data_IF_531904939996
#
_entry.id   IF_531904939996
#
_cell.length_a   1.000
_cell.length_b   1.000
_cell.length_c   1.000
_cell.angle_alpha   90.00
_cell.angle_beta   90.00
_cell.angle_gamma   90.00
#
_symmetry.space_group_name_H-M   'P 1'
#
loop_
_entity.id
_entity.type
_entity.pdbx_description
1 polymer ?
#
# COMPACT_ATOMS: atom_id res chain seq x y z
N UNK A 1 -3.71 7.20 32.48
CA UNK A 1 -3.15 6.73 31.17
C UNK A 1 -4.19 6.76 29.98
N UNK A 2 -4.14 6.77 28.80
CA UNK A 2 -5.04 6.60 27.58
C UNK A 2 -4.34 5.30 26.52
N UNK A 3 -4.50 4.30 26.79
CA UNK A 3 -4.11 3.20 25.66
C UNK A 3 -5.56 3.21 24.71
N UNK A 4 -4.61 2.48 23.50
CA UNK A 4 -5.64 2.27 22.01
C UNK A 4 -6.22 3.26 21.61
N UNK A 5 -5.77 4.70 21.92
CA UNK A 5 -6.51 5.59 21.29
C UNK A 5 -5.93 6.64 19.62
N UNK A 6 -5.13 5.78 19.25
CA UNK A 6 -4.71 6.11 18.13
C UNK A 6 -6.05 6.00 16.87
N UNK A 7 -5.42 7.07 15.89
CA UNK A 7 -6.10 7.20 14.75
C UNK A 7 -7.91 7.73 15.10
N UNK A 8 -8.54 8.43 14.16
CA UNK A 8 -9.36 8.81 13.80
C UNK A 8 -10.68 8.63 14.01
N UNK A 9 -11.54 8.06 14.88
CA UNK A 9 -13.23 7.57 14.90
C UNK A 9 -14.18 7.82 14.30
N UNK A 10 -14.10 9.14 14.03
CA UNK A 10 -14.93 9.98 12.71
C UNK A 10 -16.47 9.36 13.36
N UNK A 11 -16.55 9.76 14.29
CA UNK A 11 -17.77 9.31 15.13
C UNK A 11 -18.54 8.16 14.75
N UNK A 12 -17.99 6.96 13.97
CA UNK A 12 -18.51 6.02 13.49
C UNK A 12 -18.43 4.72 14.56
N UNK A 13 -19.02 3.49 14.31
CA UNK A 13 -18.83 2.02 14.82
C UNK A 13 -17.35 1.78 14.16
N UNK A 14 -16.61 0.67 14.61
CA UNK A 14 -15.55 0.13 14.20
C UNK A 14 -15.87 -0.11 12.28
N UNK A 15 -17.13 -1.23 12.25
CA UNK A 15 -17.55 -1.81 10.95
C UNK A 15 -17.82 -0.66 10.33
N UNK A 16 -18.56 0.07 10.74
CA UNK A 16 -18.90 1.40 9.42
C UNK A 16 -17.65 1.97 9.14
N UNK A 17 -16.75 2.51 10.00
CA UNK A 17 -15.41 3.13 10.04
C UNK A 17 -14.44 2.60 9.11
N UNK A 18 -14.28 0.69 9.08
CA UNK A 18 -13.45 0.47 7.89
C UNK A 18 -14.09 0.05 7.15
N UNK A 19 -15.22 -0.44 6.63
CA UNK A 19 -16.06 -0.47 5.15
C UNK A 19 -15.44 1.01 4.41
N UNK A 20 -15.94 2.41 5.35
CA UNK A 20 -15.48 3.84 4.60
C UNK A 20 -14.02 4.12 4.48
N UNK A 21 -12.99 3.33 5.04
CA UNK A 21 -11.76 3.65 5.08
C UNK A 21 -11.23 2.58 3.83
N UNK A 22 -12.12 1.53 3.60
CA UNK A 22 -11.86 0.79 2.25
C UNK A 22 -12.23 1.13 1.22
N UNK A 23 -13.79 1.61 1.03
CA UNK A 23 -14.13 2.68 0.18
C UNK A 23 -13.17 3.30 -0.46
N UNK A 24 -12.71 4.46 0.35
CA UNK A 24 -12.08 5.35 0.20
C UNK A 24 -10.69 5.28 -0.28
N UNK A 25 -9.96 4.30 0.02
CA UNK A 25 -8.48 3.98 -0.11
C UNK A 25 -9.03 2.79 -1.81
N UNK A 26 -9.86 2.11 -1.75
CA UNK A 26 -10.22 1.56 -3.24
C UNK A 26 -10.53 2.89 -4.48
N UNK A 27 -11.18 3.76 -4.27
CA UNK A 27 -11.76 4.51 -5.15
C UNK A 27 -10.11 5.57 -5.53
N UNK A 28 -9.33 6.01 -4.39
CA UNK A 28 -8.29 6.51 -4.34
C UNK A 28 -7.01 6.11 -5.91
N UNK A 29 -7.22 4.62 -4.97
CA UNK A 29 -6.57 4.08 -6.20
C UNK A 29 -7.19 3.44 -8.21
N UNK A 30 -8.53 3.22 -7.94
CA UNK A 30 -8.79 3.98 -9.17
C UNK A 30 -9.12 4.83 -9.65
N UNK A 31 -8.76 6.08 -9.52
CA UNK A 31 -9.15 7.21 -9.95
C UNK A 31 -8.06 8.21 -9.66
N UNK A 32 -6.97 7.49 -8.98
CA UNK A 32 -5.84 8.23 -8.62
C UNK A 32 -5.64 9.70 -7.67
N UNK A 33 -7.38 9.89 -7.79
CA UNK A 33 -7.95 11.28 -6.90
C UNK A 33 -9.37 11.42 -6.22
N UNK A 34 -9.06 11.68 -5.02
CA UNK A 34 -10.72 11.62 -4.20
C UNK A 34 -11.06 12.75 -3.21
N UNK A 35 -12.04 13.14 -3.52
CA UNK A 35 -12.16 14.71 -2.95
C UNK A 35 -13.72 14.28 -1.58
N UNK A 36 -12.88 14.33 -0.32
CA UNK A 36 -13.49 14.39 0.73
C UNK A 36 -13.01 15.42 1.89
N UNK A 37 -13.75 14.98 2.79
CA UNK A 37 -13.25 15.91 3.83
C UNK A 37 -11.86 15.83 4.23
N UNK A 38 -11.08 16.54 5.10
CA UNK A 38 -9.79 17.00 5.53
C UNK A 38 -9.77 15.32 6.60
N UNK A 39 -10.28 14.90 7.62
CA UNK A 39 -10.80 14.12 8.99
C UNK A 39 -10.17 12.86 8.15
N UNK A 40 -10.98 12.45 7.14
CA UNK A 40 -11.62 11.34 6.17
C UNK A 40 -10.39 11.12 5.16
N UNK A 41 -9.41 12.18 4.70
CA UNK A 41 -8.52 11.84 4.01
C UNK A 41 -7.51 11.52 4.85
N UNK A 42 -7.33 12.43 5.91
CA UNK A 42 -6.31 12.13 6.99
C UNK A 42 -5.90 10.53 7.69
N UNK A 43 -7.69 9.60 8.06
CA UNK A 43 -7.90 8.82 8.47
C UNK A 43 -7.49 7.39 7.37
N UNK A 44 -6.98 7.52 5.76
CA UNK A 44 -6.87 7.08 4.90
C UNK A 44 -5.50 6.73 4.59
N UNK A 45 -4.42 8.07 4.78
CA UNK A 45 -3.37 8.44 4.03
C UNK A 45 -2.54 7.27 4.69
N UNK A 46 -1.83 7.02 5.84
CA UNK A 46 -1.29 5.79 6.14
C UNK A 46 -1.72 4.97 5.71
N UNK A 47 -2.89 4.46 5.46
CA UNK A 47 -3.08 3.16 4.88
C UNK A 47 -3.03 2.64 4.06
N UNK A 48 -3.61 3.80 3.04
CA UNK A 48 -3.09 3.86 1.68
C UNK A 48 -1.39 3.97 1.26
N UNK A 49 -0.62 4.56 1.91
CA UNK A 49 0.81 4.60 1.27
C UNK A 49 1.57 3.14 2.41
N UNK A 50 0.92 2.53 3.29
CA UNK A 50 1.51 1.36 3.79
C UNK A 50 1.14 0.16 2.61
N UNK A 51 0.20 0.18 1.78
CA UNK A 51 -0.61 -0.71 0.94
C UNK A 51 0.48 -0.20 -0.41
N UNK A 52 0.91 0.82 -0.55
CA UNK A 52 1.81 1.15 -2.10
C UNK A 52 3.33 0.88 -1.52
N UNK A 53 3.78 0.74 -0.53
CA UNK A 53 4.98 0.09 -0.01
C UNK A 53 5.08 -1.19 -0.08
N UNK A 54 3.36 -1.86 0.58
CA UNK A 54 3.72 -3.27 0.35
C UNK A 54 3.80 -3.94 -0.95
N UNK A 55 2.97 -2.88 -1.99
CA UNK A 55 2.91 -3.63 -3.32
C UNK A 55 4.33 -3.42 -4.10
N UNK A 56 4.84 -2.09 -3.83
CA UNK A 56 6.20 -2.12 -4.10
C UNK A 56 7.56 -2.95 -3.95
N UNK A 57 7.68 -3.30 -2.66
CA UNK A 57 8.50 -4.12 -2.00
C UNK A 57 7.97 -5.57 -2.19
N UNK A 58 6.86 -6.43 -2.44
CA UNK A 58 6.98 -7.18 -2.00
C UNK A 58 5.99 -7.44 -3.37
N UNK A 59 5.33 -6.54 -4.11
CA UNK A 59 4.27 -6.88 -5.43
C UNK A 59 4.86 -7.85 -6.73
N UNK A 60 6.34 -7.75 -6.71
CA UNK A 60 6.87 -8.42 -7.96
C UNK A 60 7.90 -9.51 -8.05
N UNK A 61 7.36 -10.39 -8.10
CA UNK A 61 8.30 -11.33 -8.17
C UNK A 61 9.36 -11.55 -8.37
N UNK A 62 9.88 -10.96 -9.86
CA UNK A 62 11.32 -10.98 -10.64
C UNK A 62 11.88 -10.31 -9.54
N UNK A 63 11.67 -8.97 -9.09
CA UNK A 63 12.53 -8.32 -8.81
C UNK A 63 13.36 -9.10 -7.51
N UNK A 64 11.79 -9.49 -6.49
CA UNK A 64 12.36 -10.16 -5.37
C UNK A 64 13.41 -11.34 -5.82
N UNK A 65 13.26 -11.89 -7.12
CA UNK A 65 14.10 -13.29 -7.67
C UNK A 65 15.91 -12.80 -7.86
N UNK A 66 15.32 -11.08 -8.45
CA UNK A 66 16.58 -10.97 -8.75
C UNK A 66 17.79 -10.81 -7.58
N UNK A 67 17.04 -9.91 -6.66
CA UNK A 67 17.82 -9.46 -5.62
C UNK A 67 18.49 -10.21 -4.72
N UNK A 68 17.61 -11.49 -4.67
CA UNK A 68 18.10 -12.91 -4.36
C UNK A 68 19.59 -13.30 -4.81
N UNK A 69 18.95 -13.29 -6.01
CA UNK A 69 20.25 -13.61 -6.80
C UNK A 69 21.93 -12.72 -6.92
N UNK A 70 21.33 -11.60 -6.64
CA UNK A 70 22.42 -11.04 -6.46
C UNK A 70 23.36 -10.98 -5.16
N UNK A 71 22.51 -11.53 -4.07
CA UNK A 71 23.05 -12.03 -2.79
C UNK A 71 22.55 -10.87 -1.84
N UNK A 72 22.05 -9.46 -1.96
CA UNK A 72 21.67 -8.22 -1.98
C UNK A 72 20.95 -8.32 -0.39
N UNK A 73 21.80 -8.79 0.84
CA UNK A 73 20.83 -8.87 1.80
C UNK A 73 19.86 -8.16 2.44
N UNK A 74 20.81 -6.77 2.56
CA UNK A 74 20.73 -5.31 3.21
C UNK A 74 19.36 -4.84 2.24
N UNK A 75 19.13 -4.92 1.00
CA UNK A 75 17.87 -4.76 -0.03
C UNK A 75 16.80 -5.38 0.32
N UNK A 76 17.11 -6.64 0.75
CA UNK A 76 16.06 -7.53 0.48
C UNK A 76 15.32 -7.68 1.70
N UNK A 77 15.90 -7.62 3.73
CA UNK A 77 15.62 -7.30 4.67
C UNK A 77 14.98 -5.92 4.68
N UNK A 78 14.62 -5.38 3.82
CA UNK A 78 14.11 -3.76 3.99
C UNK A 78 12.78 -4.18 3.23
N UNK A 79 12.68 -5.20 1.88
CA UNK A 79 11.68 -5.38 1.41
C UNK A 79 10.33 -6.32 1.82
N UNK A 80 11.25 -7.92 2.64
CA UNK A 80 10.53 -8.59 2.89
C UNK A 80 10.89 -9.15 4.57
N UNK A 81 10.65 -9.77 5.48
CA UNK A 81 10.89 -10.30 6.56
C UNK A 81 12.18 -10.88 6.74
N UNK A 82 12.83 -10.80 7.31
CA UNK A 82 14.24 -11.61 7.98
C UNK A 82 14.32 -12.44 6.93
N UNK A 83 13.39 -13.51 7.87
CA UNK A 83 13.12 -15.02 7.55
C UNK A 83 12.50 -15.10 6.26
N UNK A 84 12.14 -14.94 5.46
CA UNK A 84 11.97 -14.73 4.03
C UNK A 84 13.14 -14.48 2.74
N UNK A 85 13.97 -13.41 3.66
CA UNK A 85 15.31 -12.89 3.22
C UNK A 85 16.17 -14.33 2.69
N UNK A 86 16.04 -14.39 4.39
CA UNK A 86 17.33 -15.82 4.05
C UNK A 86 17.27 -16.72 3.52
N UNK A 87 15.81 -17.18 3.52
CA UNK A 87 14.49 -18.30 2.74
C UNK A 87 15.33 -18.16 1.20
N UNK A 88 14.95 -16.32 0.85
CA UNK A 88 14.99 -16.51 -0.99
C UNK A 88 16.48 -17.04 -0.85
N UNK A 89 17.83 -16.05 -0.26
CA UNK A 89 18.73 -16.45 -0.44
C UNK A 89 19.66 -17.67 -0.39
N UNK A 90 19.10 -18.54 0.22
CA UNK A 90 19.22 -19.99 0.52
C UNK A 90 18.88 -20.72 -0.43
N UNK A 91 17.40 -20.40 -0.78
CA UNK A 91 16.83 -21.01 -2.26
C UNK A 91 17.57 -20.63 -3.63
N UNK A 92 18.30 -19.68 -3.76
CA UNK A 92 18.56 -18.84 -4.62
C UNK A 92 20.48 -20.12 -5.04
N UNK A 93 20.82 -19.91 -3.78
CA UNK A 93 21.88 -20.88 -3.88
C UNK A 93 22.26 -22.30 -3.98
N UNK A 94 21.17 -22.86 -3.53
CA UNK A 94 20.87 -24.43 -3.24
C UNK A 94 19.88 -24.73 -4.58
N UNK A 95 18.90 -23.76 -5.06
CA UNK A 95 17.66 -24.50 -6.06
C UNK A 95 17.48 -23.18 -6.54
N UNK A 96 18.06 -22.95 -7.67
CA UNK A 96 17.70 -22.00 -8.60
C UNK A 96 16.57 -22.38 -9.30
N UNK A 97 15.74 -23.29 -9.45
CA UNK A 97 14.90 -23.71 -10.15
C UNK A 97 13.44 -23.60 -9.31
N UNK A 98 13.88 -23.01 -7.99
CA UNK A 98 12.51 -23.22 -7.06
C UNK A 98 12.27 -21.71 -6.47
N UNK A 99 13.59 -20.84 -7.06
CA UNK A 99 13.54 -19.43 -6.81
C UNK A 99 12.05 -18.95 -6.83
N UNK A 100 11.95 -18.88 -8.52
CA UNK A 100 10.63 -17.78 -8.96
C UNK A 100 9.44 -18.54 -7.91
N UNK A 101 9.24 -19.90 -7.81
CA UNK A 101 7.64 -20.38 -7.18
C UNK A 101 8.32 -19.70 -5.81
N UNK A 102 9.15 -19.48 -5.02
CA UNK A 102 9.22 -18.89 -3.73
C UNK A 102 8.93 -17.36 -3.40
N UNK A 103 9.74 -16.99 -4.40
CA UNK A 103 9.22 -15.65 -5.20
C UNK A 103 7.73 -15.25 -5.41
N UNK A 104 7.35 -15.63 -6.33
CA UNK A 104 5.90 -15.92 -6.34
C UNK A 104 5.10 -15.71 -5.49
N UNK A 105 5.18 -16.85 -4.34
CA UNK A 105 4.56 -17.39 -3.28
C UNK A 105 4.52 -15.76 -2.29
N UNK A 106 5.50 -15.16 -2.49
CA UNK A 106 5.84 -13.82 -1.23
C UNK A 106 4.73 -12.55 -1.64
N UNK A 107 4.80 -12.51 -3.48
CA UNK A 107 4.03 -12.13 -3.83
C UNK A 107 2.64 -12.25 -4.36
N UNK A 108 1.85 -13.60 -3.81
CA UNK A 108 0.64 -13.52 -3.82
C UNK A 108 0.18 -13.55 -2.71
N UNK A 109 1.43 -13.82 -1.48
CA UNK A 109 1.38 -13.09 0.17
C UNK A 109 0.54 -11.77 0.09
N UNK A 110 1.80 -11.04 -0.59
CA UNK A 110 1.25 -9.49 -0.62
C UNK A 110 -0.03 -8.76 -1.29
N UNK A 111 -0.40 -10.05 -2.24
CA UNK A 111 -1.54 -9.61 -3.17
C UNK A 111 -3.17 -10.14 -1.95
N UNK A 112 -2.40 -10.95 -1.45
CA UNK A 112 -3.68 -11.38 -0.65
C UNK A 112 -3.75 -10.56 0.73
N UNK A 113 -3.06 -9.76 1.08
CA UNK A 113 -3.25 -8.93 2.38
C UNK A 113 -3.33 -7.67 1.62
N UNK A 114 -3.54 -7.27 0.35
CA UNK A 114 -4.25 -6.06 -0.16
C UNK A 114 -5.54 -6.83 -0.51
N UNK A 115 -5.95 -7.43 -0.79
CA UNK A 115 -7.49 -7.75 -0.84
C UNK A 115 -8.05 -7.80 0.56
N UNK A 116 -7.31 -8.00 1.32
CA UNK A 116 -8.50 -7.69 3.01
C UNK A 116 -8.80 -6.41 3.09
N UNK A 117 -8.19 -5.39 2.41
CA UNK A 117 -8.53 -4.43 2.77
C UNK A 117 -9.10 -3.59 1.55
N UNK A 118 -8.87 -3.69 -0.22
CA UNK A 118 -9.40 -3.41 -0.90
C UNK A 118 -10.76 -4.19 -1.02
N UNK A 119 -11.45 -2.83 -1.81
CA UNK A 119 -12.60 -3.50 -2.24
C UNK A 119 -12.38 -3.55 -4.69
N UNK A 120 -12.84 -4.92 -4.66
CA UNK A 120 -13.19 -4.83 -6.22
C UNK A 120 -11.50 -5.02 -6.38
N UNK A 121 -11.42 -6.21 -7.55
CA UNK A 121 -10.59 -6.58 -8.05
C UNK A 121 -9.98 -5.47 -8.88
N UNK A 122 -10.20 -4.62 -9.38
CA UNK A 122 -9.75 -3.12 -10.11
C UNK A 122 -8.49 -2.36 -9.48
N UNK A 123 -9.36 -1.98 -8.66
CA UNK A 123 -8.32 -1.34 -7.52
C UNK A 123 -6.97 -2.28 -7.30
N UNK A 124 -7.25 -3.53 -6.83
CA UNK A 124 -6.08 -4.31 -6.43
C UNK A 124 -5.45 -4.86 -7.75
N UNK A 125 -6.01 -5.04 -9.17
CA UNK A 125 -4.48 -4.82 -9.86
C UNK A 125 -4.07 -3.46 -10.29
N UNK A 126 -4.36 -2.05 -10.54
CA UNK A 126 -4.28 -1.09 -10.25
C UNK A 126 -2.89 -0.48 -9.22
N UNK A 127 -3.50 -1.24 -8.21
CA UNK A 127 -2.00 -1.26 -6.99
C UNK A 127 -0.97 -1.81 -7.61
N UNK A 128 -0.77 -3.01 -8.18
CA UNK A 128 0.25 -3.61 -8.26
C UNK A 128 0.56 -3.61 -10.25
N UNK A 129 -0.11 -3.05 -10.99
CA UNK A 129 0.35 -3.58 -12.23
C UNK A 129 0.92 -1.81 -12.70
N UNK A 130 0.26 -0.93 -11.97
CA UNK A 130 0.33 1.01 -12.26
C UNK A 130 0.79 1.18 -11.07
N UNK A 131 0.40 1.21 -9.81
CA UNK A 131 0.60 2.40 -8.84
C UNK A 131 2.16 2.05 -8.25
N UNK A 132 2.37 0.58 -7.87
CA UNK A 132 3.50 -0.36 -7.71
C UNK A 132 4.70 0.36 -8.01
N UNK A 133 4.84 -0.10 -9.46
CA UNK A 133 5.98 0.48 -10.58
C UNK A 133 6.20 1.87 -10.49
N UNK A 134 5.26 2.69 -10.53
CA UNK A 134 4.68 3.97 -10.78
C UNK A 134 5.74 4.68 -9.82
N UNK A 135 6.16 3.99 -8.32
CA UNK A 135 6.91 4.70 -6.99
C UNK A 135 8.52 3.61 -6.99
N UNK A 136 8.77 2.70 -7.41
CA UNK A 136 9.47 2.22 -7.48
C UNK A 136 10.87 2.43 -6.37
N UNK A 137 11.28 3.68 -7.12
CA UNK A 137 12.37 4.66 -6.94
C UNK A 137 11.99 5.10 -5.55
N UNK A 138 10.83 5.78 -5.38
CA UNK A 138 10.43 6.75 -3.98
C UNK A 138 10.01 6.26 -2.59
N UNK A 139 11.33 6.39 -1.37
CA UNK A 139 11.28 6.00 -0.54
C UNK A 139 9.64 6.15 0.28
N UNK A 140 8.67 7.36 0.02
CA UNK A 140 7.82 7.13 1.05
C UNK A 140 7.14 8.50 0.14
N UNK A 141 5.59 9.09 1.09
CA UNK A 141 5.14 10.20 1.03
C UNK A 141 4.29 10.00 -0.80
N UNK A 142 3.70 9.11 -1.13
CA UNK A 142 3.29 8.91 -2.51
C UNK A 142 2.04 9.97 -2.81
N UNK A 143 1.56 10.12 -1.48
CA UNK A 143 -0.14 11.21 -1.55
C UNK A 143 0.01 12.49 -0.96
N UNK A 144 -0.27 13.08 -1.69
CA UNK A 144 -0.91 14.47 -1.51
C UNK A 144 -2.05 15.33 -1.15
N UNK A 145 -2.13 16.07 -0.27
CA UNK A 145 -3.47 16.65 0.43
C UNK A 145 -3.80 17.86 0.07
N UNK A 146 -4.98 18.67 -0.86
CA UNK A 146 -5.16 20.12 -1.79
C UNK A 146 -6.18 20.41 -0.42
N UNK A 147 -6.12 21.72 0.25
CA UNK A 147 -7.79 22.15 0.64
C UNK A 147 -8.29 22.38 -0.45
N UNK A 148 -9.67 22.79 -0.30
CA UNK A 148 -10.10 23.06 -1.71
C UNK A 148 -11.76 24.14 -1.17
N UNK A 149 -12.10 23.97 -0.43
CA UNK A 149 -13.09 24.60 0.04
C UNK A 149 -13.82 24.30 1.31
N UNK A 150 -14.86 24.78 2.08
CA UNK A 150 -15.22 24.99 3.00
C UNK A 150 -16.69 24.46 2.67
N UNK A 151 -17.22 23.56 3.10
CA UNK A 151 -18.74 22.96 2.82
C UNK A 151 -19.50 23.68 3.35
N UNK A 152 -20.89 24.18 2.30
CA UNK A 152 -21.37 25.67 2.54
C UNK A 152 -22.60 25.06 3.96
N UNK A 153 -22.81 23.78 4.15
CA UNK A 153 -23.93 23.30 5.49
C UNK A 153 -23.10 23.25 6.62
N UNK A 154 -21.94 22.71 6.94
CA UNK A 154 -21.56 22.68 8.09
C UNK A 154 -19.97 23.30 8.22
N UNK A 155 -19.62 23.65 7.45
CA UNK A 155 -18.33 24.72 7.73
C UNK A 155 -17.21 23.21 7.46
N UNK A 156 -17.11 22.35 7.19
CA UNK A 156 -16.52 20.79 6.96
C UNK A 156 -15.31 21.33 5.94
N UNK A 157 -14.37 21.41 6.35
CA UNK A 157 -12.78 21.63 5.17
C UNK A 157 -13.08 20.44 4.25
N UNK A 158 -13.19 20.76 3.23
CA UNK A 158 -13.57 20.20 1.82
C UNK A 158 -12.07 19.86 1.34
N UNK A 159 -11.23 18.66 0.93
CA UNK A 159 -9.73 18.33 0.34
C UNK A 159 -10.32 17.42 -0.97
N UNK A 160 -9.03 17.09 -1.65
CA UNK A 160 -8.82 17.01 -2.28
C UNK A 160 -7.28 15.97 -2.14
N UNK A 161 -7.52 14.69 -1.84
CA UNK A 161 -6.52 13.62 -1.66
C UNK A 161 -6.44 12.99 -2.92
N UNK A 162 -4.90 13.13 -3.41
CA UNK A 162 -4.25 12.58 -4.73
C UNK A 162 -3.02 11.51 -4.74
N UNK A 163 -2.58 11.04 -5.39
CA UNK A 163 -1.33 10.17 -5.96
C UNK A 163 -0.77 11.17 -6.20
N UNK A 164 0.79 11.42 -5.98
CA UNK A 164 1.94 12.07 -6.48
C UNK A 164 1.73 11.64 -8.34
N UNK A 165 1.43 12.27 -9.75
CA UNK A 165 2.00 11.80 -10.97
C UNK A 165 3.81 11.56 -10.80
N UNK A 166 4.33 10.68 -11.78
CA UNK A 166 5.42 10.56 -12.26
C UNK A 166 6.16 12.06 -12.71
N UNK A 167 7.20 12.00 -11.98
CA UNK A 167 8.03 13.31 -12.82
C UNK A 167 8.94 12.48 -13.64
#
# INVERSE_FOLDING_TARGET
>A
MRHRVAGKKLNRPVDLRTAMRRGLISDLFRHDAVTTTMARAEAIRGQAERLITLARDRGNAGDLAELAKSGDRATLARRVTPTQAEMLIRVAAKAPDKLDKAAAAIAASARRQASRILYGQDALNRLFETIAPRYATRPGGYTRTFKLCMRKGDAAPIVKIELIPEE
#
